data_IF_975179198786
#
_entry.id   IF_975179198786
#
_cell.length_a   1.000
_cell.length_b   1.000
_cell.length_c   1.000
_cell.angle_alpha   90.00
_cell.angle_beta   90.00
_cell.angle_gamma   90.00
#
_symmetry.space_group_name_H-M   'P 1'
#
loop_
_entity.id
_entity.type
_entity.pdbx_description
1 polymer ?
#
# COMPACT_ATOMS: atom_id res chain seq x y z
N UNK A 1 -0.06 -11.77 -2.26
CA UNK A 1 0.94 -10.55 -2.88
C UNK A 1 0.78 -9.87 -1.58
N UNK A 2 2.04 -9.17 -1.09
CA UNK A 2 2.52 -8.36 0.19
C UNK A 2 1.39 -7.19 0.34
N UNK A 3 0.51 -7.01 -0.73
CA UNK A 3 -0.11 -5.46 -0.86
C UNK A 3 -1.53 -6.33 -0.24
N UNK A 4 -2.12 -7.30 -0.87
CA UNK A 4 -3.29 -7.85 -0.29
C UNK A 4 -3.16 -8.61 0.81
N UNK A 5 -2.50 -9.21 1.62
CA UNK A 5 -1.96 -9.45 2.69
C UNK A 5 -2.08 -8.59 3.55
N UNK A 6 -1.49 -7.09 3.44
CA UNK A 6 -1.62 -6.20 4.40
C UNK A 6 -3.35 -5.52 4.37
N UNK A 7 -4.04 -5.61 2.93
CA UNK A 7 -5.00 -5.05 2.73
C UNK A 7 -6.12 -5.92 3.65
N UNK A 8 -6.03 -7.21 3.74
CA UNK A 8 -6.96 -8.58 4.21
C UNK A 8 -6.50 -8.22 5.81
N UNK A 9 -5.19 -8.14 6.44
CA UNK A 9 -4.98 -7.47 7.41
C UNK A 9 -5.74 -6.54 8.48
N UNK A 10 -5.70 -5.80 7.12
CA UNK A 10 -6.16 -4.54 7.88
C UNK A 10 -8.11 -4.44 7.70
N UNK A 11 -8.66 -5.18 6.77
CA UNK A 11 -9.98 -5.47 6.79
C UNK A 11 -10.18 -6.27 7.60
N UNK A 12 -9.54 -7.59 7.83
CA UNK A 12 -10.18 -8.45 9.33
C UNK A 12 -10.25 -7.72 10.80
N UNK A 13 -9.92 -6.37 10.41
CA UNK A 13 -9.92 -5.41 11.66
C UNK A 13 -11.65 -4.94 11.96
N UNK A 14 -12.67 -4.62 10.50
CA UNK A 14 -13.51 -4.46 10.80
C UNK A 14 -14.59 -4.54 11.82
N UNK A 15 -14.96 -3.23 12.50
CA UNK A 15 -16.10 -4.00 13.69
C UNK A 15 -15.14 -4.03 15.02
N UNK A 16 -13.87 -4.00 15.16
CA UNK A 16 -13.17 -3.61 16.43
C UNK A 16 -13.49 -2.45 17.14
N UNK A 17 -13.61 -1.98 18.10
CA UNK A 17 -13.47 -1.21 18.71
C UNK A 17 -13.02 -0.66 19.82
N UNK A 18 -12.44 0.61 20.20
CA UNK A 18 -11.24 1.15 21.11
C UNK A 18 -12.22 0.21 22.64
N UNK A 19 -10.75 -0.59 23.30
CA UNK A 19 -10.81 -1.42 24.33
C UNK A 19 -11.35 -2.79 24.30
N UNK A 20 -11.30 -3.06 23.34
CA UNK A 20 -11.75 -4.80 22.88
C UNK A 20 -10.73 -5.42 22.38
N UNK A 21 -11.05 -6.69 22.41
CA UNK A 21 -9.45 -7.71 22.23
C UNK A 21 -9.08 -7.43 20.97
N UNK A 22 -9.67 -7.14 19.57
CA UNK A 22 -9.24 -6.47 19.20
C UNK A 22 -7.63 -5.32 18.64
N UNK A 23 -8.68 -4.49 18.96
CA UNK A 23 -8.30 -3.02 19.12
C UNK A 23 -7.03 -3.50 19.96
N UNK A 24 -6.89 -4.13 21.18
CA UNK A 24 -5.50 -4.37 22.08
C UNK A 24 -4.26 -5.29 21.31
N UNK A 25 -4.67 -6.41 20.49
CA UNK A 25 -4.06 -6.53 19.60
C UNK A 25 -3.39 -6.48 18.61
N UNK A 26 -4.33 -4.62 17.97
CA UNK A 26 -3.37 -3.70 17.09
C UNK A 26 -2.84 -3.06 17.92
N UNK A 27 -2.82 -2.29 18.76
CA UNK A 27 -1.79 -1.66 20.17
C UNK A 27 -0.60 -2.66 20.25
N UNK A 28 -0.85 -3.69 20.82
CA UNK A 28 0.08 -4.75 21.77
C UNK A 28 1.36 -5.27 19.83
N UNK A 29 0.88 -5.00 18.65
CA UNK A 29 1.38 -5.26 17.29
C UNK A 29 2.53 -3.60 17.53
N UNK A 30 1.84 -2.79 17.09
CA UNK A 30 2.81 -1.90 17.22
C UNK A 30 3.61 -1.76 18.15
N UNK A 31 3.13 -1.78 19.45
CA UNK A 31 4.21 -1.83 20.51
C UNK A 31 5.13 -2.66 20.42
N UNK A 32 5.20 -3.80 20.14
CA UNK A 32 6.02 -4.81 19.24
C UNK A 32 7.50 -4.64 18.68
N UNK A 33 7.40 -3.13 17.75
CA UNK A 33 8.17 -2.59 17.42
C UNK A 33 9.25 -1.96 17.64
N UNK A 34 10.65 -2.48 17.69
CA UNK A 34 11.55 -1.58 18.78
C UNK A 34 12.53 -1.20 18.23
N UNK A 35 13.38 -0.29 18.19
CA UNK A 35 12.74 0.87 19.73
C UNK A 35 11.23 1.22 19.02
N UNK A 36 11.13 1.81 19.87
CA UNK A 36 9.68 2.47 19.50
C UNK A 36 9.61 4.06 18.86
N UNK A 37 8.98 4.09 18.22
CA UNK A 37 9.27 5.35 17.58
C UNK A 37 9.19 6.92 18.25
N UNK A 38 10.24 7.84 18.43
CA UNK A 38 10.28 8.63 18.98
C UNK A 38 10.32 7.89 20.65
N UNK A 39 10.35 6.91 20.96
CA UNK A 39 10.41 6.34 22.46
C UNK A 39 8.72 6.62 23.16
N UNK A 40 7.76 6.75 22.27
CA UNK A 40 6.34 6.31 22.75
C UNK A 40 6.40 5.16 22.56
N UNK A 41 5.79 4.30 23.49
CA UNK A 41 4.30 3.07 23.51
C UNK A 41 3.10 3.63 23.81
N UNK A 42 2.48 3.10 22.82
CA UNK A 42 0.79 3.66 23.15
C UNK A 42 -0.25 2.57 24.24
N UNK A 43 -0.71 3.43 24.62
CA UNK A 43 -1.51 3.05 25.46
C UNK A 43 -3.07 2.36 24.46
N UNK A 44 -3.76 1.74 25.36
CA UNK A 44 -5.15 1.23 25.11
C UNK A 44 -6.09 2.67 25.31
N UNK A 45 -5.93 3.70 25.53
CA UNK A 45 -6.86 4.48 25.25
C UNK A 45 -5.94 5.75 24.85
N UNK A 46 -5.02 5.66 23.88
CA UNK A 46 -4.29 6.68 22.59
C UNK A 46 -5.43 6.34 21.61
N UNK A 47 -5.12 7.40 20.74
CA UNK A 47 -5.37 7.44 19.61
C UNK A 47 -4.50 6.85 18.60
N UNK A 48 -5.26 5.77 18.16
CA UNK A 48 -4.61 4.70 17.03
C UNK A 48 -4.68 4.09 15.43
N UNK A 49 -5.40 5.23 14.63
CA UNK A 49 -5.24 5.25 13.50
C UNK A 49 -3.76 5.37 12.69
N UNK A 50 -2.97 6.06 13.25
CA UNK A 50 -2.09 5.87 12.22
C UNK A 50 -1.09 4.30 12.51
N UNK A 51 -1.16 3.83 14.21
CA UNK A 51 -0.95 2.44 14.98
C UNK A 51 -1.36 1.92 14.42
N UNK A 52 -2.61 2.03 13.52
CA UNK A 52 -3.46 0.85 13.18
C UNK A 52 -2.59 0.15 11.73
N UNK A 53 -2.40 1.63 10.94
CA UNK A 53 -1.76 1.00 9.63
C UNK A 53 0.08 0.58 9.81
N UNK A 54 0.31 1.11 10.92
CA UNK A 54 1.93 0.51 11.37
C UNK A 54 1.85 -0.92 11.89
N UNK A 55 0.80 -1.50 12.87
CA UNK A 55 0.64 -2.62 13.42
C UNK A 55 0.67 -3.79 12.07
N UNK A 56 -0.39 -3.15 11.07
CA UNK A 56 -0.44 -3.92 9.98
C UNK A 56 0.86 -3.76 8.87
N UNK A 57 1.59 -3.04 9.21
CA UNK A 57 3.05 -2.73 8.46
C UNK A 57 3.97 -4.24 8.79
N UNK A 58 3.77 -3.66 10.56
CA UNK A 58 4.80 -4.94 10.95
C UNK A 58 4.07 -6.56 10.65
N UNK A 59 3.02 -6.58 11.11
CA UNK A 59 2.41 -8.16 10.65
C UNK A 59 3.10 -8.80 9.67
N UNK A 60 2.79 -7.72 8.50
CA UNK A 60 3.03 -8.18 7.35
C UNK A 60 4.49 -8.34 6.35
N UNK A 61 5.11 -7.56 7.28
CA UNK A 61 6.59 -7.57 7.01
C UNK A 61 6.98 -6.32 5.58
N UNK A 62 6.48 -5.19 6.19
CA UNK A 62 6.45 -4.04 5.30
C UNK A 62 7.24 -3.18 5.70
N UNK A 63 7.56 -2.65 7.35
CA UNK A 63 7.98 -1.96 7.55
C UNK A 63 9.38 -0.54 6.89
N UNK A 64 9.48 -1.24 5.52
CA UNK A 64 10.34 -0.57 4.64
C UNK A 64 9.71 -0.04 3.83
N UNK A 65 8.36 -0.18 3.41
CA UNK A 65 7.29 0.00 2.71
C UNK A 65 6.87 1.18 3.17
N UNK A 66 5.72 1.35 4.48
CA UNK A 66 5.06 1.98 5.02
C UNK A 66 5.54 2.15 6.83
N UNK A 67 5.33 3.38 7.05
CA UNK A 67 6.14 3.56 8.31
C UNK A 67 4.93 3.46 9.29
N UNK A 68 6.31 3.27 10.18
CA UNK A 68 5.40 2.45 11.31
C UNK A 68 6.33 4.00 12.50
N UNK A 69 4.93 4.17 12.53
CA UNK A 69 4.45 5.94 13.66
C UNK A 69 2.96 5.48 13.92
N UNK A 70 3.30 6.41 15.22
CA UNK A 70 1.57 6.70 15.70
C UNK A 70 1.16 7.85 15.14
N UNK A 71 1.88 8.87 14.91
CA UNK A 71 1.55 10.27 14.30
C UNK A 71 1.34 10.24 12.70
N UNK A 72 -0.07 10.74 12.52
CA UNK A 72 -0.17 10.94 11.11
C UNK A 72 1.22 12.10 10.53
N UNK A 73 0.92 12.77 11.38
CA UNK A 73 2.06 13.94 10.82
C UNK A 73 3.56 13.63 10.79
N UNK A 74 4.11 12.12 11.43
CA UNK A 74 5.28 11.52 10.85
C UNK A 74 5.17 10.22 9.74
N UNK A 75 4.03 10.05 9.78
CA UNK A 75 3.94 8.97 8.62
C UNK A 75 3.87 9.53 6.92
N UNK A 76 3.46 11.27 7.45
CA UNK A 76 3.27 11.92 5.84
C UNK A 76 4.74 12.37 5.70
N UNK A 77 5.37 12.86 7.11
CA UNK A 77 7.28 12.82 6.73
C UNK A 77 7.74 11.88 6.09
N UNK A 78 7.75 10.79 6.74
CA UNK A 78 8.27 10.08 6.09
C UNK A 78 8.16 9.52 4.63
N UNK A 79 6.93 9.80 3.88
CA UNK A 79 6.81 9.32 2.99
C UNK A 79 7.21 10.94 2.14
N UNK A 80 7.19 11.80 2.43
CA UNK A 80 7.52 13.33 2.07
C UNK A 80 9.44 13.08 1.53
N UNK A 81 10.17 12.70 2.74
CA UNK A 81 11.49 12.52 2.59
C UNK A 81 11.67 11.11 1.64
N UNK A 82 11.04 10.65 0.95
CA UNK A 82 11.18 9.24 0.07
C UNK A 82 10.50 9.86 -1.43
N UNK A 83 10.17 10.79 -1.10
CA UNK A 83 9.60 11.10 -2.73
C UNK A 83 8.39 10.72 -3.03
N UNK A 84 7.92 9.74 -1.94
CA UNK A 84 6.35 9.22 -1.86
C UNK A 84 4.84 9.66 -1.71
N UNK A 85 4.99 10.90 -1.67
CA UNK A 85 4.02 11.85 -1.24
C UNK A 85 3.32 12.42 -2.36
N UNK A 86 2.21 12.71 -2.63
CA UNK A 86 1.41 13.27 -3.67
C UNK A 86 0.01 14.24 -2.75
N UNK A 87 0.56 14.85 -3.46
CA UNK A 87 -0.65 15.92 -2.88
C UNK A 87 -1.10 16.73 -3.80
N UNK A 88 -1.93 16.22 -5.20
CA UNK A 88 -2.45 16.93 -6.23
C UNK A 88 -3.98 16.32 -6.34
N UNK A 89 -4.38 17.39 -6.63
CA UNK A 89 -5.80 16.93 -6.50
C UNK A 89 -6.50 16.54 -8.08
N UNK A 90 -5.92 16.06 -8.97
CA UNK A 90 -5.85 15.21 -10.04
C UNK A 90 -5.49 13.77 -10.13
N UNK A 91 -4.67 13.55 -8.37
CA UNK A 91 -4.57 12.12 -8.48
C UNK A 91 -5.71 11.18 -7.92
N UNK A 92 -5.42 10.00 -9.15
CA UNK A 92 -5.94 8.49 -8.59
C UNK A 92 -5.65 7.98 -7.56
N UNK A 93 -5.94 7.66 -6.64
CA UNK A 93 -4.96 7.17 -5.85
C UNK A 93 -5.61 5.45 -6.35
N UNK A 94 -4.26 4.04 -5.68
CA UNK A 94 -4.22 3.32 -6.14
C UNK A 94 -4.86 2.70 -4.31
N UNK A 95 -5.23 0.97 -4.90
CA UNK A 95 -5.20 0.24 -3.71
C UNK A 95 -4.52 -0.21 -2.81
N UNK A 96 -4.20 0.63 -1.43
CA UNK A 96 -2.95 0.10 -0.52
C UNK A 96 -2.46 1.73 -0.46
N UNK A 97 -3.02 2.66 -1.16
CA UNK A 97 -2.27 3.80 -1.02
C UNK A 97 -2.84 4.54 0.68
N UNK A 98 -1.58 5.31 1.29
CA UNK A 98 -2.15 6.13 2.48
C UNK A 98 -2.79 7.07 2.41
N UNK A 99 -4.58 7.39 2.38
CA UNK A 99 -4.83 8.57 2.68
C UNK A 99 -4.84 9.45 3.97
N UNK A 100 -4.24 10.44 3.97
CA UNK A 100 -4.40 11.14 4.99
C UNK A 100 -5.39 12.74 5.02
N UNK A 101 -6.11 12.59 6.60
CA UNK A 101 -7.19 13.88 6.27
C UNK A 101 -6.64 15.29 7.34
N UNK A 102 -7.19 16.14 7.17
CA UNK A 102 -7.25 17.78 8.26
C UNK A 102 -8.61 17.67 8.35
N UNK A 103 -9.00 17.11 9.59
CA UNK A 103 -10.48 17.66 9.17
C UNK A 103 -10.83 19.16 9.91
N UNK A 104 -9.92 19.37 10.65
CA UNK A 104 -9.91 21.18 10.93
C UNK A 104 -9.65 21.87 9.49
N UNK A 105 -9.22 21.66 8.57
CA UNK A 105 -8.89 22.23 7.27
C UNK A 105 -10.43 23.31 6.71
N UNK A 106 -10.54 24.33 7.49
CA UNK A 106 -11.92 24.74 7.27
C UNK A 106 -12.50 25.31 5.65
N UNK A 107 -11.18 24.97 4.90
CA UNK A 107 -10.75 25.46 3.60
C UNK A 107 -11.98 25.55 2.37
N UNK A 108 -11.69 26.19 1.74
CA UNK A 108 -12.66 26.53 0.22
C UNK A 108 -12.10 25.63 -0.65
N UNK A 109 -12.94 24.39 -1.21
CA UNK A 109 -12.92 23.47 -1.75
C UNK A 109 -12.03 23.74 -3.58
N UNK A 110 -11.97 25.65 -3.77
CA UNK A 110 -11.29 25.62 -5.01
C UNK A 110 -9.59 25.79 -4.21
N UNK A 111 -9.45 25.60 -2.76
CA UNK A 111 -8.00 25.69 -2.38
C UNK A 111 -8.00 24.39 -1.71
N UNK A 112 -7.51 23.62 -2.68
CA UNK A 112 -7.51 21.65 -2.18
C UNK A 112 -6.26 21.78 -1.21
N UNK A 113 -5.21 22.42 -1.82
CA UNK A 113 -4.05 22.29 -1.02
C UNK A 113 -4.04 22.58 0.77
N UNK A 114 -4.70 21.55 1.25
CA UNK A 114 -4.93 21.37 2.45
C UNK A 114 -3.45 21.58 2.96
N UNK A 115 -3.27 22.42 4.11
CA UNK A 115 -2.13 22.83 4.66
C UNK A 115 -1.65 22.20 6.49
N UNK A 116 -0.63 21.74 6.19
CA UNK A 116 -0.21 21.60 8.28
C UNK A 116 -0.32 20.15 8.42
N UNK A 117 -0.68 19.78 9.29
CA UNK A 117 0.18 18.11 9.59
C UNK A 117 -1.63 17.22 9.58
N UNK A 118 -1.39 16.34 9.06
CA UNK A 118 -2.66 15.47 9.19
C UNK A 118 -3.11 15.16 10.47
N UNK A 119 -4.44 15.17 10.77
CA UNK A 119 -5.08 14.51 11.99
C UNK A 119 -5.21 12.83 11.97
N UNK A 120 -5.95 12.63 10.97
CA UNK A 120 -6.35 11.14 10.61
C UNK A 120 -6.02 10.70 9.34
N UNK A 121 -5.98 9.21 9.52
CA UNK A 121 -5.26 8.55 8.39
C UNK A 121 -6.25 7.42 8.13
N UNK A 122 -6.01 6.48 6.72
CA UNK A 122 -6.55 5.25 6.19
C UNK A 122 -5.99 5.13 4.87
N UNK A 123 -6.12 3.49 5.10
CA UNK A 123 -5.82 2.71 3.60
C UNK A 123 -7.13 2.82 2.49
N UNK A 124 -6.73 3.15 1.13
CA UNK A 124 -7.49 2.94 0.07
C UNK A 124 -7.78 1.56 -0.16
N UNK A 125 -8.78 1.48 -0.38
CA UNK A 125 -9.05 -0.04 -0.31
C UNK A 125 -10.23 -0.51 -1.74
N UNK A 126 -10.64 0.92 -1.99
CA UNK A 126 -11.75 0.71 -3.67
C UNK A 126 -11.33 1.62 -3.79
N UNK A 127 -11.38 1.81 -5.73
CA UNK A 127 -11.36 2.72 -6.26
C UNK A 127 -13.09 2.58 -7.31
N UNK A 128 -13.65 3.71 -7.26
CA UNK A 128 -15.13 3.60 -8.29
C UNK A 128 -15.38 5.08 -8.78
N UNK A 129 -15.00 4.79 -9.99
CA UNK A 129 -15.58 6.49 -10.74
C UNK A 129 -14.37 7.43 -9.58
N UNK A 130 -15.40 8.50 -9.13
CA UNK A 130 -14.71 9.37 -8.73
C UNK A 130 -14.48 9.22 -7.40
N UNK A 131 -14.73 7.91 -6.70
CA UNK A 131 -14.92 7.48 -5.15
C UNK A 131 -13.89 6.99 -4.45
N UNK A 132 -13.79 6.89 -3.08
CA UNK A 132 -12.44 5.77 -2.91
C UNK A 132 -13.56 5.64 -1.80
N UNK A 133 -13.15 3.74 -1.37
CA UNK A 133 -13.43 3.41 0.14
C UNK A 133 -12.12 3.01 1.15
N UNK A 134 -11.88 3.71 2.09
CA UNK A 134 -11.01 3.95 2.70
C UNK A 134 -11.21 3.29 4.16
N UNK A 135 -10.41 2.27 4.15
CA UNK A 135 -9.81 1.07 5.80
C UNK A 135 -9.73 2.64 6.55
N UNK A 136 -10.07 2.63 7.73
CA UNK A 136 -9.60 3.34 8.77
C UNK A 136 -9.77 2.92 10.30
N UNK A 137 -8.78 2.47 11.20
CA UNK A 137 -8.69 3.02 12.80
C UNK A 137 -8.56 3.75 13.21
N UNK A 138 -9.42 3.67 14.47
CA UNK A 138 -9.86 4.93 15.65
C UNK A 138 -11.25 5.85 14.45
N UNK A 139 -11.72 5.30 14.34
CA UNK A 139 -12.69 5.98 13.33
C UNK A 139 -14.18 6.68 14.25
N UNK A 140 -14.33 7.84 14.11
CA UNK A 140 -15.69 8.49 14.67
C UNK A 140 -16.04 8.19 15.89
N UNK A 141 -16.69 8.51 16.61
CA UNK A 141 -17.07 8.50 18.44
C UNK A 141 -16.98 7.30 18.77
N UNK A 142 -17.28 6.38 18.14
CA UNK A 142 -17.35 4.64 18.43
C UNK A 142 -15.68 4.15 18.35
N UNK A 143 -14.56 5.11 17.93
CA UNK A 143 -13.03 4.70 17.70
C UNK A 143 -12.56 3.30 17.17
N UNK A 144 -13.69 3.14 16.24
CA UNK A 144 -14.10 1.35 15.66
C UNK A 144 -12.85 1.70 14.49
N UNK A 145 -12.98 0.63 13.63
CA UNK A 145 -11.88 -0.16 12.64
C UNK A 145 -13.28 -0.21 11.41
N UNK A 146 -13.09 0.81 10.19
CA UNK A 146 -14.64 0.70 9.43
C UNK A 146 -14.22 1.21 8.05
N UNK A 147 -14.76 1.34 7.46
CA UNK A 147 -14.85 2.51 6.17
C UNK A 147 -15.08 3.44 6.15
N UNK A 148 -15.24 4.36 5.56
CA UNK A 148 -15.26 5.96 4.57
C UNK A 148 -15.16 5.56 3.55
N UNK A 149 -16.39 6.09 2.56
CA UNK A 149 -16.56 6.52 1.21
C UNK A 149 -16.38 7.95 1.38
N UNK A 150 -15.37 8.52 0.37
CA UNK A 150 -15.02 9.53 0.07
C UNK A 150 -14.71 10.00 -1.82
N UNK A 151 -14.52 11.20 -2.10
CA UNK A 151 -14.86 11.71 -3.06
C UNK A 151 -12.87 11.69 -3.15
N UNK A 152 -12.53 11.53 -4.34
CA UNK A 152 -11.24 11.54 -4.73
C UNK A 152 -10.65 13.20 -4.23
N UNK A 153 -11.06 13.66 -5.24
CA UNK A 153 -10.55 14.99 -4.40
C UNK A 153 -11.00 15.95 -3.32
N UNK A 154 -11.37 14.79 -2.23
CA UNK A 154 -12.31 15.03 -0.84
C UNK A 154 -11.85 16.59 -0.35
N UNK A 155 -12.42 17.43 0.32
CA UNK A 155 -11.97 18.44 1.03
C UNK A 155 -11.05 18.71 2.12
N UNK A 156 -11.19 17.43 2.65
CA UNK A 156 -10.60 16.86 3.88
C UNK A 156 -9.03 16.09 3.45
N UNK A 157 -9.16 16.05 2.30
CA UNK A 157 -7.56 15.04 2.25
C UNK A 157 -6.42 16.01 2.16
N UNK A 158 -5.46 15.56 2.75
CA UNK A 158 -4.37 16.39 3.06
C UNK A 158 -3.20 16.14 1.93
N UNK A 159 -3.57 14.43 1.21
CA UNK A 159 -2.84 14.09 0.60
C UNK A 159 -2.89 12.44 0.13
N UNK A 160 -1.53 11.74 -0.31
CA UNK A 160 -1.74 10.45 -0.23
C UNK A 160 -0.19 10.01 -0.27
N UNK A 161 0.49 9.29 0.48
CA UNK A 161 1.51 8.22 0.69
C UNK A 161 1.17 7.06 -0.26
N UNK A 162 1.94 6.79 -0.76
CA UNK A 162 2.46 5.36 -1.93
C UNK A 162 3.07 4.71 -1.75
N UNK A 163 3.18 3.58 -0.93
CA UNK A 163 3.68 2.84 -0.57
C UNK A 163 4.68 2.24 -1.97
N UNK A 164 5.84 1.85 -1.60
CA UNK A 164 6.63 0.75 -3.00
C UNK A 164 6.09 -0.31 -2.93
N UNK A 165 5.02 -0.80 -2.64
CA UNK A 165 5.18 -2.70 -2.11
C UNK A 165 5.98 -3.23 -3.64
N UNK A 166 6.47 -4.33 -2.57
CA UNK A 166 6.96 -5.39 -3.59
C UNK A 166 6.54 -6.11 -4.66
N UNK A 167 7.87 -5.84 -5.93
CA UNK A 167 6.94 -6.19 -7.01
C UNK A 167 6.08 -7.63 -7.07
N UNK A 168 5.37 -8.50 -7.13
CA UNK A 168 4.60 -9.39 -7.60
C UNK A 168 5.95 -10.67 -7.65
N UNK A 169 6.58 -11.27 -7.46
CA UNK A 169 6.99 -12.37 -7.68
C UNK A 169 5.73 -13.39 -8.69
N UNK A 170 5.49 -13.37 -9.36
CA UNK A 170 4.25 -13.84 -10.49
C UNK A 170 5.43 -14.80 -11.30
N UNK A 171 4.67 -16.07 -10.86
CA UNK A 171 4.77 -17.27 -12.60
C UNK A 171 4.15 -17.11 -13.51
N UNK A 172 5.00 -16.33 -14.42
CA UNK A 172 3.68 -16.04 -15.78
C UNK A 172 3.93 -17.84 -16.56
N UNK A 173 2.32 -17.80 -16.78
CA UNK A 173 1.96 -19.48 -17.32
C UNK A 173 1.46 -18.89 -19.09
N UNK A 174 1.52 -20.18 -19.81
CA UNK A 174 0.76 -20.15 -20.96
C UNK A 174 -0.80 -19.30 -20.60
N UNK A 175 -1.38 -18.31 -21.42
CA UNK A 175 -2.89 -17.77 -21.36
C UNK A 175 -2.10 -16.68 -20.36
N UNK A 176 -1.42 -16.12 -20.23
CA UNK A 176 -1.36 -14.79 -19.50
C UNK A 176 -1.08 -13.62 -20.33
N UNK A 177 -1.98 -12.51 -20.30
CA UNK A 177 -1.64 -11.57 -21.14
C UNK A 177 -1.95 -10.28 -20.22
N UNK A 178 -0.50 -9.52 -20.36
CA UNK A 178 -0.28 -8.66 -19.59
C UNK A 178 1.21 -7.80 -20.06
N UNK A 179 1.21 -6.60 -19.44
CA UNK A 179 2.63 -5.79 -19.28
C UNK A 179 3.91 -6.92 -19.29
N UNK A 180 3.60 -7.76 -18.15
CA UNK A 180 4.70 -8.51 -17.50
C UNK A 180 5.46 -9.86 -18.56
N UNK A 181 4.04 -10.06 -19.16
CA UNK A 181 4.31 -10.97 -20.44
C UNK A 181 4.90 -10.61 -21.80
N UNK A 182 5.22 -8.79 -21.63
CA UNK A 182 5.66 -8.39 -22.83
C UNK A 182 7.04 -8.11 -22.48
N UNK A 183 7.15 -7.23 -21.11
CA UNK A 183 8.55 -7.52 -20.72
C UNK A 183 9.51 -8.86 -20.60
N UNK A 184 9.08 -9.90 -20.41
CA UNK A 184 9.68 -11.10 -20.75
C UNK A 184 10.05 -11.09 -22.36
N UNK A 185 9.12 -11.10 -23.30
CA UNK A 185 9.12 -11.00 -24.72
C UNK A 185 10.59 -10.31 -25.13
N UNK A 186 10.55 -8.89 -24.76
CA UNK A 186 11.68 -8.15 -24.96
C UNK A 186 12.76 -8.53 -24.11
N UNK A 187 12.97 -9.25 -23.20
CA UNK A 187 13.87 -9.92 -22.65
C UNK A 187 14.35 -10.85 -22.88
N UNK A 188 13.83 -11.98 -23.71
CA UNK A 188 14.15 -12.79 -24.73
C UNK A 188 14.63 -12.23 -26.07
N UNK A 189 14.03 -11.46 -26.85
CA UNK A 189 14.75 -10.63 -27.79
C UNK A 189 16.17 -10.01 -27.70
N UNK A 190 16.37 -9.67 -26.51
CA UNK A 190 17.39 -8.84 -26.38
C UNK A 190 18.39 -10.67 -26.03
N UNK A 191 17.96 -11.14 -25.62
CA UNK A 191 18.52 -12.66 -25.49
C UNK A 191 19.12 -13.50 -27.25
N UNK A 192 18.54 -12.84 -27.82
CA UNK A 192 18.31 -13.19 -29.55
C UNK A 192 17.35 -14.57 -29.89
N UNK A 193 16.56 -14.29 -29.24
CA UNK A 193 14.98 -14.89 -29.84
C UNK A 193 14.18 -13.29 -30.49
N UNK A 194 13.40 -14.33 -31.51
CA UNK A 194 12.32 -13.40 -32.29
C UNK A 194 11.35 -13.34 -32.16
N UNK A 195 10.25 -12.65 -31.01
CA UNK A 195 9.32 -12.88 -30.48
C UNK A 195 8.54 -11.54 -30.73
N UNK A 196 7.31 -11.75 -31.64
CA UNK A 196 6.42 -10.54 -31.12
C UNK A 196 5.86 -9.78 -29.88
N UNK A 197 6.32 -9.03 -29.49
CA UNK A 197 5.71 -8.39 -28.42
C UNK A 197 4.79 -7.97 -28.11
N UNK A 198 4.08 -8.77 -28.11
CA UNK A 198 2.39 -8.60 -27.79
C UNK A 198 1.65 -9.03 -26.37
N UNK A 199 2.54 -9.30 -25.69
CA UNK A 199 2.67 -9.32 -24.34
C UNK A 199 1.59 -10.61 -23.69
N UNK A 200 1.19 -11.38 -25.00
CA UNK A 200 0.67 -12.45 -24.92
C UNK A 200 1.52 -13.98 -24.69
N UNK A 201 1.44 -14.59 -23.64
CA UNK A 201 2.11 -15.82 -22.92
C UNK A 201 1.52 -17.01 -23.80
N UNK A 202 1.93 -16.98 -25.44
CA UNK A 202 1.12 -18.02 -26.57
C UNK A 202 2.80 -18.95 -26.37
N UNK A 203 2.61 -19.79 -27.56
CA UNK A 203 2.93 -21.26 -27.88
C UNK A 203 4.63 -20.98 -27.76
N UNK A 204 4.59 -19.81 -28.66
CA UNK A 204 5.87 -19.26 -29.17
C UNK A 204 7.04 -18.54 -27.74
N UNK A 205 6.19 -17.69 -27.54
CA UNK A 205 7.03 -17.09 -25.62
C UNK A 205 7.71 -18.35 -24.83
N UNK A 206 6.54 -19.45 -24.73
CA UNK A 206 6.59 -20.53 -24.16
C UNK A 206 8.30 -21.57 -24.46
N UNK A 207 8.45 -21.85 -25.85
CA UNK A 207 9.32 -22.48 -26.07
C UNK A 207 10.64 -21.62 -26.42
N UNK A 208 10.51 -20.02 -26.31
CA UNK A 208 11.78 -19.38 -26.23
C UNK A 208 12.11 -19.30 -24.71
N UNK A 209 11.45 -19.49 -23.90
CA UNK A 209 11.33 -19.28 -22.27
C UNK A 209 11.78 -20.48 -22.10
N UNK A 210 11.34 -21.46 -22.64
CA UNK A 210 11.88 -22.98 -22.17
C UNK A 210 13.62 -23.12 -22.80
N UNK A 211 13.56 -22.69 -24.01
CA UNK A 211 15.40 -22.88 -24.36
C UNK A 211 16.00 -21.79 -23.80
N UNK A 212 15.28 -20.77 -23.18
CA UNK A 212 16.65 -20.06 -22.49
C UNK A 212 17.32 -20.41 -21.37
N UNK A 213 16.05 -21.21 -20.89
CA UNK A 213 15.91 -21.71 -19.23
C UNK A 213 16.80 -22.44 -19.27
N UNK A 214 16.88 -23.91 -20.22
CA UNK A 214 17.61 -24.89 -20.91
C UNK A 214 19.17 -24.59 -20.69
N UNK A 215 19.65 -23.44 -21.82
CA UNK A 215 20.90 -22.72 -21.85
C UNK A 215 21.39 -22.24 -20.85
N UNK A 216 20.55 -21.66 -20.03
CA UNK A 216 21.02 -20.89 -18.51
C UNK A 216 21.61 -21.50 -17.45
N UNK A 217 20.52 -23.10 -17.64
CA UNK A 217 21.37 -23.77 -16.72
C UNK A 217 22.36 -24.66 -17.08
N UNK A 218 22.33 -24.94 -18.41
CA UNK A 218 23.50 -25.82 -18.60
C UNK A 218 25.19 -24.62 -18.42
N UNK A 219 24.78 -23.60 -18.58
CA UNK A 219 25.98 -22.97 -18.47
C UNK A 219 26.11 -23.00 -17.16
N UNK A 220 25.15 -22.77 -15.99
CA UNK A 220 25.72 -22.90 -14.62
C UNK A 220 26.53 -24.19 -14.36
N UNK A 221 26.02 -25.53 -15.06
CA UNK A 221 26.50 -26.10 -14.58
C UNK A 221 27.74 -26.70 -14.96
N UNK A 222 28.63 -25.70 -15.67
CA UNK A 222 30.02 -26.19 -16.57
C UNK A 222 31.16 -25.15 -15.51
N UNK A 223 30.32 -24.25 -15.20
CA UNK A 223 31.08 -23.77 -14.04
C UNK A 223 31.35 -24.33 -12.67
#
# INVERSE_FOLDING_TARGET
MKRDEFIKTLTGWVGAVRGDAVHKRIVDAYNSYLPHPRGHKLTYTDDYCAATISAAAILCGLTDKIPVECSCGEQMRWYQARGQWIEDDAHVPQIGEQVFYHWTDGADYAATDCTGAPNHTGIVTRVVGTRIEVFEGNKGSRHECGYRTLEINGRYIRGFGCPQYPAEKRTLVRGDKDAAVGKLQEFLNACGYELDVDGSFGPATQKAWGEYLTAYIQQIIKE
#
